data_IF_256918204747
#
_entry.id   IF_256918204747
#
_cell.length_a   1.000
_cell.length_b   1.000
_cell.length_c   1.000
_cell.angle_alpha   90.00
_cell.angle_beta   90.00
_cell.angle_gamma   90.00
#
_symmetry.space_group_name_H-M   'P 1'
#
loop_
_entity.id
_entity.type
_entity.pdbx_description
1 polymer ?
#
# COMPACT_ATOMS: atom_id res chain seq x y z
N UNK A 1 -19.14 -56.90 43.60
CA UNK A 1 -18.60 -56.57 42.71
C UNK A 1 -19.13 -55.36 41.80
N UNK A 2 -18.89 -54.15 42.18
CA UNK A 2 -19.52 -52.90 41.41
C UNK A 2 -18.53 -52.54 40.05
N UNK A 3 -18.91 -52.23 38.33
CA UNK A 3 -18.27 -52.47 38.09
C UNK A 3 -18.75 -51.22 37.48
N UNK A 4 -17.61 -50.12 37.64
CA UNK A 4 -17.71 -48.71 37.57
C UNK A 4 -17.21 -48.58 35.87
N UNK A 5 -18.10 -48.38 34.96
CA UNK A 5 -18.00 -47.83 33.56
C UNK A 5 -17.57 -46.65 33.28
N UNK A 6 -16.61 -45.91 33.42
CA UNK A 6 -15.65 -44.77 32.80
C UNK A 6 -16.11 -44.92 31.15
N UNK A 7 -16.82 -43.45 30.90
CA UNK A 7 -17.44 -43.19 29.80
C UNK A 7 -15.72 -41.94 29.08
N UNK A 8 -15.31 -42.52 28.23
CA UNK A 8 -14.71 -41.53 27.89
C UNK A 8 -15.27 -40.92 26.79
N UNK A 9 -15.32 -39.24 26.90
CA UNK A 9 -15.39 -38.30 26.49
C UNK A 9 -14.69 -38.46 25.00
N UNK A 10 -14.54 -38.78 23.72
CA UNK A 10 -13.81 -37.95 22.94
C UNK A 10 -14.69 -37.13 22.54
N UNK A 11 -13.69 -35.55 22.39
CA UNK A 11 -13.84 -34.11 22.36
C UNK A 11 -13.97 -34.15 20.29
N UNK A 12 -14.31 -34.11 19.85
CA UNK A 12 -14.28 -34.12 18.23
C UNK A 12 -13.82 -32.39 18.29
N UNK A 13 -12.64 -31.99 18.05
CA UNK A 13 -12.82 -30.62 17.88
C UNK A 13 -12.42 -30.57 16.11
N UNK A 14 -13.71 -29.96 15.76
CA UNK A 14 -14.39 -29.34 15.01
C UNK A 14 -13.76 -28.20 14.20
N UNK A 15 -12.50 -28.48 13.49
CA UNK A 15 -11.65 -27.44 12.51
C UNK A 15 -12.67 -26.75 11.97
N UNK A 16 -13.50 -25.75 11.76
CA UNK A 16 -13.93 -24.97 10.92
C UNK A 16 -12.97 -24.49 9.81
N UNK A 17 -13.03 -25.45 8.57
CA UNK A 17 -12.47 -24.88 7.43
C UNK A 17 -13.12 -23.45 7.34
N UNK A 18 -12.29 -22.17 7.35
CA UNK A 18 -12.96 -20.78 7.47
C UNK A 18 -12.63 -20.48 5.83
N UNK A 19 -13.29 -20.26 4.76
CA UNK A 19 -13.42 -20.49 3.20
C UNK A 19 -12.97 -19.34 3.04
N UNK A 20 -12.15 -18.90 1.70
CA UNK A 20 -11.51 -17.91 1.81
C UNK A 20 -12.27 -16.67 1.03
N UNK A 21 -11.89 -15.58 2.10
CA UNK A 21 -13.13 -13.86 1.94
C UNK A 21 -12.03 -13.43 1.27
N UNK A 22 -12.62 -12.92 -0.05
CA UNK A 22 -12.16 -11.08 -0.50
C UNK A 22 -11.93 -10.49 -0.28
N UNK A 23 -10.78 -9.83 0.87
CA UNK A 23 -10.63 -8.95 1.46
C UNK A 23 -10.93 -7.69 0.36
N UNK A 24 -11.43 -6.87 0.41
CA UNK A 24 -11.36 -5.18 -0.59
C UNK A 24 -10.91 -3.75 0.18
N UNK A 25 -9.88 -3.30 -0.22
CA UNK A 25 -10.02 -1.80 0.01
C UNK A 25 -11.35 -1.24 0.02
N UNK A 26 -11.44 -0.37 0.93
CA UNK A 26 -12.71 0.87 0.41
C UNK A 26 -12.33 2.15 0.65
N UNK A 27 -12.34 2.85 0.35
CA UNK A 27 -11.64 4.76 0.20
C UNK A 27 -12.17 4.89 1.68
N UNK A 28 -13.51 5.00 1.58
CA UNK A 28 -14.22 5.32 2.90
C UNK A 28 -14.00 5.08 4.37
N UNK A 29 -13.17 3.82 4.24
CA UNK A 29 -12.50 3.32 5.07
C UNK A 29 -10.70 3.43 5.28
N UNK A 30 -10.00 3.53 4.32
CA UNK A 30 -9.09 3.38 4.49
C UNK A 30 -8.25 4.80 4.93
N UNK A 31 -6.79 4.65 5.00
CA UNK A 31 -5.91 5.84 5.31
C UNK A 31 -4.61 5.13 4.64
N UNK A 32 -3.99 6.20 3.74
CA UNK A 32 -2.65 6.23 3.31
C UNK A 32 -1.57 6.83 4.28
N UNK A 33 -0.36 5.35 4.45
CA UNK A 33 0.89 6.19 4.93
C UNK A 33 2.32 6.08 4.20
N UNK A 34 3.12 7.32 4.52
CA UNK A 34 3.92 7.16 3.85
C UNK A 34 5.26 7.28 4.56
N UNK A 35 6.20 6.09 4.92
CA UNK A 35 6.56 6.07 5.62
C UNK A 35 8.07 5.71 5.45
N UNK A 36 9.09 7.04 5.64
CA UNK A 36 10.05 7.04 5.63
C UNK A 36 10.64 6.73 4.02
N UNK A 37 10.14 7.75 3.31
CA UNK A 37 10.57 7.75 1.54
C UNK A 37 11.44 9.13 1.31
N UNK A 38 12.99 8.83 2.75
CA UNK A 38 13.60 9.78 2.83
C UNK A 38 14.98 10.07 1.99
N UNK A 39 15.29 10.88 0.92
CA UNK A 39 16.31 10.94 0.22
C UNK A 39 17.49 10.02 0.21
N UNK A 40 17.60 10.12 1.77
CA UNK A 40 19.21 9.63 2.23
C UNK A 40 19.06 7.98 2.18
N UNK A 41 17.86 7.68 2.71
CA UNK A 41 16.97 6.12 2.59
C UNK A 41 17.32 5.25 1.39
N UNK A 42 16.53 6.07 0.06
CA UNK A 42 16.66 5.89 -0.96
C UNK A 42 18.05 5.63 -1.42
N UNK A 43 19.10 5.56 -1.20
CA UNK A 43 20.44 5.60 -1.47
C UNK A 43 20.46 4.08 -0.92
N UNK A 44 19.76 3.39 -0.34
CA UNK A 44 19.72 2.01 0.41
C UNK A 44 19.13 1.20 -0.96
N UNK A 45 18.42 1.24 -1.95
CA UNK A 45 17.47 0.65 -2.43
C UNK A 45 18.37 0.10 -3.81
N UNK A 46 18.22 -1.41 -4.06
CA UNK A 46 19.10 -1.95 -4.91
C UNK A 46 18.17 -2.81 -5.76
N UNK A 47 16.87 -2.79 -4.97
CA UNK A 47 15.76 -4.04 -5.68
C UNK A 47 15.10 -3.35 -6.71
N UNK A 48 15.16 -2.00 -7.04
CA UNK A 48 14.44 -1.65 -8.04
C UNK A 48 15.63 -0.38 -8.50
N UNK A 49 15.45 -0.10 -9.88
CA UNK A 49 15.99 0.91 -10.36
C UNK A 49 15.75 2.33 -9.78
N UNK A 50 16.43 3.34 -10.17
CA UNK A 50 16.47 4.39 -9.07
C UNK A 50 14.95 5.13 -10.09
N UNK A 51 14.81 5.18 -11.01
CA UNK A 51 13.88 6.12 -11.57
C UNK A 51 12.85 5.23 -11.41
N UNK A 52 12.41 4.51 -11.38
CA UNK A 52 11.24 2.95 -11.46
C UNK A 52 10.49 3.20 -9.83
N UNK A 53 12.11 3.59 -8.46
CA UNK A 53 11.34 3.56 -6.94
C UNK A 53 10.83 4.94 -6.92
N UNK A 54 11.65 6.23 -7.68
CA UNK A 54 10.97 7.17 -7.13
C UNK A 54 9.79 7.39 -8.04
N UNK A 55 9.65 6.84 -9.18
CA UNK A 55 8.42 7.06 -9.55
C UNK A 55 7.48 6.33 -8.57
N UNK A 56 7.39 5.61 -8.33
CA UNK A 56 6.74 4.35 -7.17
C UNK A 56 6.18 4.74 -6.19
N UNK A 57 7.14 5.48 -5.48
CA UNK A 57 7.06 6.08 -3.95
C UNK A 57 5.95 7.50 -4.07
N UNK A 58 6.06 8.23 -5.44
CA UNK A 58 5.76 9.50 -5.68
C UNK A 58 4.51 8.93 -6.59
N UNK A 59 3.86 7.72 -6.76
CA UNK A 59 2.60 7.11 -7.04
C UNK A 59 2.09 7.09 -6.01
N UNK A 60 2.75 6.30 -5.22
CA UNK A 60 2.50 5.98 -3.56
C UNK A 60 1.69 7.17 -2.89
N UNK A 61 2.29 7.89 -2.37
CA UNK A 61 1.51 9.66 -2.12
C UNK A 61 0.67 10.16 -2.99
N UNK A 62 0.75 10.24 -4.25
CA UNK A 62 -0.44 10.32 -5.28
C UNK A 62 -1.23 9.79 -4.76
N UNK A 63 -1.45 8.13 -4.71
CA UNK A 63 -3.00 7.91 -4.26
C UNK A 63 -3.89 8.46 -3.11
N UNK A 64 -3.39 9.10 -2.43
CA UNK A 64 -4.05 9.89 -1.40
C UNK A 64 -4.40 11.00 -2.02
N UNK A 65 -4.02 11.38 -2.44
CA UNK A 65 -4.74 12.86 -3.18
C UNK A 65 -5.94 12.57 -4.07
N UNK A 66 -5.22 11.37 -5.04
CA UNK A 66 -6.56 11.18 -6.20
C UNK A 66 -7.79 10.25 -5.60
N UNK A 67 -7.67 9.77 -4.39
CA UNK A 67 -8.98 9.36 -3.33
C UNK A 67 -8.75 9.98 -2.52
N UNK A 68 -8.83 11.05 -2.25
CA UNK A 68 -8.75 11.96 -1.32
C UNK A 68 -8.62 10.94 0.63
N UNK A 69 -7.76 10.52 0.32
CA UNK A 69 -7.86 9.76 1.66
C UNK A 69 -6.65 10.07 2.83
N UNK A 70 -7.05 9.71 4.11
CA UNK A 70 -6.32 10.66 4.72
C UNK A 70 -4.92 10.14 5.13
N UNK A 71 -3.92 11.32 5.03
CA UNK A 71 -2.96 10.45 4.91
C UNK A 71 -2.10 10.97 5.83
N UNK A 72 -1.13 10.33 6.60
CA UNK A 72 -0.11 10.26 7.51
C UNK A 72 1.72 10.58 6.94
N UNK A 73 2.62 11.39 6.52
CA UNK A 73 3.81 11.50 6.25
C UNK A 73 4.60 11.17 7.94
N UNK A 74 5.93 10.27 7.64
CA UNK A 74 6.84 10.35 8.71
C UNK A 74 8.21 10.26 8.33
N UNK A 75 9.02 10.86 8.83
CA UNK A 75 10.36 10.56 8.52
C UNK A 75 10.97 9.94 10.02
N UNK A 76 12.15 9.32 10.18
CA UNK A 76 13.34 8.51 10.43
C UNK A 76 14.50 9.54 10.83
N UNK A 77 15.08 10.52 12.17
CA UNK A 77 16.19 10.75 12.22
C UNK A 77 16.49 11.77 10.87
N UNK A 78 15.30 12.29 10.70
CA UNK A 78 15.57 13.43 9.48
C UNK A 78 16.31 14.58 9.10
N UNK A 79 17.17 14.92 10.52
CA UNK A 79 18.53 15.99 10.19
C UNK A 79 19.79 15.18 10.06
N UNK A 80 19.39 13.58 10.22
CA UNK A 80 20.87 12.96 10.01
C UNK A 80 20.96 12.51 8.75
N UNK A 81 21.21 11.23 8.11
CA UNK A 81 22.25 10.88 6.90
C UNK A 81 20.76 10.20 6.02
N UNK A 82 19.97 9.85 7.10
CA UNK A 82 18.59 9.41 6.34
C UNK A 82 18.07 10.82 5.60
N UNK A 83 17.92 11.75 5.84
CA UNK A 83 17.63 13.41 5.05
C UNK A 83 16.15 13.13 5.11
N UNK A 84 15.69 14.35 4.46
CA UNK A 84 14.19 14.83 4.03
C UNK A 84 13.24 13.74 3.20
N UNK A 85 12.33 14.06 3.52
CA UNK A 85 11.24 13.15 2.16
C UNK A 85 11.37 14.48 1.00
N UNK A 86 11.00 13.76 -0.23
CA UNK A 86 11.00 14.66 -1.03
C UNK A 86 9.90 15.83 -1.17
N UNK A 87 10.32 16.90 -1.79
CA UNK A 87 9.30 17.97 -1.51
C UNK A 87 8.14 17.79 -2.33
N UNK A 88 7.99 16.83 -3.21
CA UNK A 88 6.97 16.48 -4.35
C UNK A 88 5.91 15.66 -3.23
N UNK A 89 6.32 14.95 -2.23
CA UNK A 89 5.47 14.16 -1.76
C UNK A 89 4.89 15.14 -0.82
N UNK A 90 5.62 16.34 0.12
CA UNK A 90 5.01 17.52 1.04
C UNK A 90 4.29 18.71 0.16
N UNK A 91 4.61 18.92 -1.01
CA UNK A 91 3.87 19.63 -1.38
C UNK A 91 2.10 19.00 -2.10
N UNK A 92 2.10 17.44 -2.07
CA UNK A 92 0.98 17.06 -2.81
C UNK A 92 0.02 16.94 -1.31
N UNK A 93 0.47 17.11 -0.44
CA UNK A 93 -0.07 16.27 1.18
C UNK A 93 0.19 18.16 1.88
N UNK A 94 0.25 19.20 1.86
CA UNK A 94 0.55 20.48 2.44
C UNK A 94 -0.51 20.44 3.83
N UNK A 95 -1.21 19.98 3.92
CA UNK A 95 -2.10 19.80 5.41
C UNK A 95 -2.33 18.50 6.36
N UNK A 96 -1.32 17.62 5.60
CA UNK A 96 -0.98 16.44 6.18
C UNK A 96 -0.54 16.48 7.31
N UNK A 97 -0.74 15.51 8.34
CA UNK A 97 -0.05 15.22 10.15
C UNK A 97 1.49 14.45 9.18
N UNK A 98 2.31 15.90 9.66
CA UNK A 98 4.03 15.05 9.19
C UNK A 98 4.60 14.91 10.45
N UNK A 99 4.85 13.84 10.67
CA UNK A 99 5.81 13.76 12.36
C UNK A 99 7.00 13.15 12.18
N UNK A 100 8.18 14.03 12.37
CA UNK A 100 9.19 14.25 12.53
C UNK A 100 10.09 12.78 13.76
N UNK A 101 10.23 11.67 13.35
CA UNK A 101 10.67 10.62 14.65
C UNK A 101 11.74 11.02 15.08
N UNK A 102 12.92 11.02 16.21
CA UNK A 102 13.86 11.04 16.46
C UNK A 102 14.74 9.79 16.15
N UNK A 103 14.06 8.96 16.45
CA UNK A 103 14.83 7.49 16.06
C UNK A 103 14.37 6.21 16.41
N UNK A 104 13.27 6.25 16.60
CA UNK A 104 12.31 5.05 16.30
C UNK A 104 12.01 4.58 15.14
N UNK A 105 12.26 2.97 15.11
CA UNK A 105 12.50 2.34 14.14
C UNK A 105 10.79 1.77 13.56
N UNK A 106 10.63 1.96 14.05
CA UNK A 106 9.12 1.41 14.20
C UNK A 106 8.25 2.56 13.95
N UNK A 107 7.71 3.02 13.29
CA UNK A 107 7.05 4.42 13.54
C UNK A 107 5.57 4.19 14.45
N UNK A 108 5.54 2.68 15.16
CA UNK A 108 4.24 2.60 15.94
C UNK A 108 4.89 2.72 17.33
N UNK A 109 6.04 2.60 17.46
CA UNK A 109 6.43 3.38 18.99
C UNK A 109 6.56 4.58 19.20
N UNK A 110 6.24 5.58 18.07
CA UNK A 110 6.22 7.13 18.06
C UNK A 110 4.87 7.14 18.82
N UNK A 111 4.30 8.05 19.55
CA UNK A 111 3.09 8.57 20.10
C UNK A 111 2.46 9.18 19.74
N UNK A 112 3.13 10.24 18.71
CA UNK A 112 2.54 11.27 18.04
C UNK A 112 1.77 10.88 16.45
N UNK A 113 2.88 9.86 16.25
CA UNK A 113 2.57 8.87 14.91
C UNK A 113 1.13 8.17 15.47
N UNK A 114 1.30 7.14 15.94
CA UNK A 114 0.14 6.15 16.78
C UNK A 114 -1.62 7.17 16.65
N UNK A 115 -1.34 8.04 17.38
CA UNK A 115 -2.55 9.16 17.73
C UNK A 115 -2.36 9.72 16.42
N UNK A 116 -2.17 9.79 15.40
CA UNK A 116 -2.46 10.91 14.47
C UNK A 116 -2.63 9.45 13.31
N UNK A 117 -2.67 8.53 13.33
CA UNK A 117 -3.35 7.29 12.47
C UNK A 117 -4.57 6.88 13.31
N UNK A 118 -4.20 7.09 14.54
CA UNK A 118 -5.48 6.66 15.05
C UNK A 118 -7.12 7.45 14.81
N UNK A 119 -6.68 9.08 14.78
CA UNK A 119 -7.59 10.41 14.51
C UNK A 119 -7.95 9.76 13.65
N UNK A 120 -7.70 9.60 12.57
CA UNK A 120 -8.17 9.33 11.05
C UNK A 120 -9.42 8.46 11.23
N UNK A 121 -9.59 7.33 12.10
CA UNK A 121 -10.64 6.61 12.43
C UNK A 121 -11.11 5.36 11.31
N UNK A 122 -10.05 5.05 10.65
CA UNK A 122 -10.03 4.31 9.13
C UNK A 122 -9.34 3.06 9.92
N UNK A 123 -9.99 2.19 9.80
CA UNK A 123 -9.64 0.53 9.61
C UNK A 123 -8.55 -0.10 8.83
N UNK A 124 -8.96 0.22 7.50
CA UNK A 124 -7.78 0.30 6.16
C UNK A 124 -6.56 1.12 6.12
N UNK A 125 -5.41 0.30 6.40
CA UNK A 125 -3.77 1.03 6.24
C UNK A 125 -3.50 0.54 5.06
N UNK A 126 -3.52 1.35 4.18
CA UNK A 126 -2.26 1.76 2.85
C UNK A 126 -0.92 2.22 3.12
N UNK A 127 0.21 1.25 3.10
CA UNK A 127 1.35 1.77 3.44
C UNK A 127 2.44 1.51 2.69
N UNK A 128 3.88 2.01 2.57
CA UNK A 128 4.84 1.69 2.13
C UNK A 128 5.78 2.57 2.64
N UNK A 129 6.95 2.19 2.50
CA UNK A 129 8.22 2.63 3.06
C UNK A 129 9.51 2.20 2.74
N UNK A 130 10.47 2.98 3.28
CA UNK A 130 12.36 2.42 3.61
C UNK A 130 12.64 2.40 4.71
N UNK A 131 13.00 0.85 5.08
CA UNK A 131 13.62 -0.61 4.16
C UNK A 131 12.17 -1.16 4.33
N UNK A 132 11.97 -2.18 3.11
CA UNK A 132 11.48 -2.99 2.89
C UNK A 132 11.08 -4.10 4.41
N UNK A 133 12.13 -4.41 4.71
CA UNK A 133 12.25 -5.57 6.22
C UNK A 133 12.28 -4.66 7.57
N UNK A 134 12.44 -4.08 7.19
CA UNK A 134 12.48 -2.63 8.62
C UNK A 134 11.45 -1.85 8.79
N UNK A 135 11.10 -0.60 8.74
CA UNK A 135 10.31 0.50 8.77
C UNK A 135 8.96 0.11 8.12
N UNK A 136 9.06 -0.81 6.93
CA UNK A 136 7.72 -1.26 6.14
C UNK A 136 6.92 -2.29 6.70
N UNK A 137 8.29 -3.25 7.11
CA UNK A 137 7.30 -4.78 7.84
C UNK A 137 6.91 -4.67 9.34
N UNK A 138 7.62 -3.74 10.21
CA UNK A 138 7.52 -3.81 11.68
C UNK A 138 6.74 -2.80 11.83
N UNK A 139 6.38 -1.37 11.00
CA UNK A 139 4.94 -0.83 11.00
C UNK A 139 3.68 -1.69 10.67
N UNK A 140 3.79 -2.63 9.55
CA UNK A 140 2.64 -2.99 9.47
C UNK A 140 2.50 -4.63 10.06
N UNK A 141 3.30 -5.33 10.94
CA UNK A 141 3.03 -6.36 11.92
C UNK A 141 2.55 -5.52 13.08
N UNK A 142 2.84 -4.12 13.52
CA UNK A 142 2.37 -3.36 14.76
C UNK A 142 1.10 -3.02 14.49
N UNK A 143 0.91 -3.05 13.04
CA UNK A 143 -0.76 -2.40 12.66
C UNK A 143 -1.78 -3.80 12.46
N UNK A 144 -1.30 -4.85 12.57
CA UNK A 144 -2.02 -5.91 12.24
C UNK A 144 -2.15 -6.39 13.87
N UNK A 145 -1.07 -6.49 14.58
CA UNK A 145 -1.32 -6.77 16.17
C UNK A 145 -2.58 -5.65 16.46
N UNK A 146 -2.56 -4.58 16.40
CA UNK A 146 -3.84 -3.31 16.81
C UNK A 146 -4.91 -3.51 16.11
N UNK A 147 -4.74 -4.44 15.62
CA UNK A 147 -6.26 -4.93 14.32
C UNK A 147 -7.01 -4.32 13.94
N UNK A 148 -5.86 -3.69 13.09
CA UNK A 148 -5.98 -3.05 11.40
C UNK A 148 -5.94 -4.11 10.55
N UNK A 149 -6.52 -3.76 9.23
CA UNK A 149 -6.56 -4.39 7.80
C UNK A 149 -5.39 -3.64 7.00
N UNK A 150 -4.36 -4.09 6.72
CA UNK A 150 -2.95 -3.64 6.62
C UNK A 150 -2.65 -4.14 4.95
N UNK A 151 -2.55 -3.06 4.10
CA UNK A 151 -2.13 -3.23 2.90
C UNK A 151 -0.74 -2.70 2.34
N UNK A 152 0.58 -3.61 1.94
CA UNK A 152 1.71 -2.52 1.95
C UNK A 152 2.01 -2.99 0.11
N UNK A 153 2.18 -1.95 -0.01
CA UNK A 153 2.69 -1.44 -1.58
C UNK A 153 4.14 -1.66 -1.69
N UNK A 154 3.45 -3.17 -2.21
CA UNK A 154 5.22 -3.42 -2.52
C UNK A 154 6.66 -2.69 -3.21
N UNK A 155 5.74 -2.43 -4.63
CA UNK A 155 6.16 -1.04 -5.46
C UNK A 155 7.07 0.51 -5.00
N UNK A 156 6.35 0.75 -4.15
CA UNK A 156 6.56 1.38 -3.14
C UNK A 156 7.88 1.17 -2.38
N UNK A 157 7.91 0.09 -1.84
CA UNK A 157 8.51 -0.36 -0.55
C UNK A 157 10.18 -1.10 -1.35
N UNK A 158 10.81 -0.33 -1.03
CA UNK A 158 12.33 -0.73 -1.52
C UNK A 158 13.39 -1.42 -0.48
N UNK A 159 14.53 -2.16 -0.82
CA UNK A 159 15.57 -2.65 -0.11
C UNK A 159 16.63 -2.58 -0.98
N UNK A 160 17.58 -3.35 0.29
CA UNK A 160 19.55 -3.58 -0.42
C UNK A 160 19.30 -4.87 -1.57
N UNK A 161 18.10 -5.47 -1.84
CA UNK A 161 18.24 -6.87 -2.83
C UNK A 161 16.75 -7.22 -2.57
N UNK A 162 16.74 -8.02 -3.66
CA UNK A 162 15.67 -8.42 -3.92
C UNK A 162 15.13 -10.23 -2.85
N UNK A 163 16.05 -10.53 -2.29
CA UNK A 163 15.67 -11.88 -1.85
C UNK A 163 15.63 -11.21 -0.13
N UNK A 164 16.01 -9.91 0.38
CA UNK A 164 15.67 -9.23 1.70
C UNK A 164 13.88 -8.90 1.39
N UNK A 165 13.98 -8.31 0.26
CA UNK A 165 12.26 -8.02 0.10
C UNK A 165 11.10 -8.90 0.05
N UNK A 166 11.76 -10.27 -0.65
CA UNK A 166 11.09 -11.65 -0.62
C UNK A 166 10.33 -12.06 0.87
N UNK A 167 12.05 -12.10 1.43
CA UNK A 167 11.85 -12.73 3.10
C UNK A 167 10.92 -11.69 3.55
N UNK A 168 11.18 -10.29 3.85
CA UNK A 168 10.26 -9.37 4.84
C UNK A 168 8.69 -9.41 3.89
N UNK A 169 8.44 -9.56 2.84
CA UNK A 169 7.30 -9.73 2.06
C UNK A 169 6.45 -11.11 2.51
N UNK A 170 7.43 -11.63 2.38
CA UNK A 170 6.81 -13.47 3.09
C UNK A 170 6.13 -13.36 4.52
N UNK A 171 7.00 -12.68 5.19
CA UNK A 171 7.05 -12.08 7.05
C UNK A 171 5.61 -11.21 7.66
N UNK A 172 5.59 -10.25 6.43
CA UNK A 172 4.21 -9.59 6.33
C UNK A 172 2.69 -10.53 5.99
N UNK A 173 2.56 -11.34 4.90
CA UNK A 173 1.92 -12.02 3.90
C UNK A 173 1.45 -13.27 4.81
N UNK A 174 2.71 -13.77 6.05
CA UNK A 174 1.99 -15.08 6.64
C UNK A 174 1.50 -14.01 8.55
N UNK A 175 1.53 -12.69 8.57
CA UNK A 175 0.89 -12.11 9.82
C UNK A 175 -0.15 -11.59 8.96
N UNK A 176 -0.89 -11.79 7.97
CA UNK A 176 -2.16 -11.56 7.59
C UNK A 176 -2.01 -9.95 6.63
N UNK A 177 -0.97 -9.20 6.40
CA UNK A 177 -0.70 -8.02 5.13
C UNK A 177 -0.86 -8.76 4.08
N UNK A 178 -1.86 -7.66 3.50
CA UNK A 178 -1.96 -7.91 2.27
C UNK A 178 -0.99 -7.21 1.39
N UNK A 179 -0.34 -7.76 0.15
CA UNK A 179 0.59 -7.35 -0.66
C UNK A 179 0.40 -6.89 -1.92
N UNK A 180 0.49 -5.90 -2.32
CA UNK A 180 -0.72 -5.49 -3.64
C UNK A 180 0.37 -4.06 -3.90
N UNK A 181 0.70 -4.19 -5.51
CA UNK A 181 1.54 -2.80 -6.39
C UNK A 181 0.32 -2.21 -6.13
N UNK A 182 0.96 -0.97 -6.91
CA UNK A 182 0.34 0.61 -7.21
C UNK A 182 -0.82 0.41 -7.93
N UNK A 183 -0.95 -0.19 -9.35
CA UNK A 183 -2.22 -0.28 -10.01
C UNK A 183 -3.08 -1.08 -9.20
N UNK A 184 -3.09 -2.64 -8.68
CA UNK A 184 -4.02 -2.79 -7.86
C UNK A 184 -5.00 -2.10 -6.84
N UNK A 185 -3.55 -1.29 -5.91
CA UNK A 185 -4.84 -0.58 -5.04
C UNK A 185 -5.43 0.81 -6.03
N UNK A 186 -5.17 1.02 -6.76
CA UNK A 186 -5.79 1.92 -7.85
C UNK A 186 -7.17 1.85 -8.07
N UNK A 187 -7.42 0.02 -8.86
CA UNK A 187 -8.33 -0.54 -9.15
C UNK A 187 -9.63 -0.76 -8.27
N UNK A 188 -8.82 -1.31 -7.19
CA UNK A 188 -9.51 -1.63 -5.66
C UNK A 188 -10.11 -0.68 -5.01
N UNK A 189 -9.71 0.94 -5.00
CA UNK A 189 -10.18 1.80 -4.30
C UNK A 189 -11.01 2.31 -5.59
N UNK A 190 -11.17 2.24 -6.77
CA UNK A 190 -11.33 2.91 -7.81
C UNK A 190 -12.94 2.25 -8.36
N UNK A 191 -12.83 0.93 -7.96
CA UNK A 191 -13.48 -0.13 -8.87
C UNK A 191 -14.15 -0.20 -10.03
N UNK A 192 -15.19 0.79 -10.34
CA UNK A 192 -15.89 1.37 -11.76
C UNK A 192 -15.39 2.43 -12.35
N UNK A 193 -14.86 2.27 -13.76
CA UNK A 193 -14.28 3.40 -14.50
C UNK A 193 -15.19 4.49 -14.54
N UNK A 194 -16.75 4.40 -14.47
CA UNK A 194 -17.60 5.20 -14.28
C UNK A 194 -17.68 6.38 -12.98
N UNK A 195 -17.44 5.33 -11.84
CA UNK A 195 -17.05 5.99 -10.36
C UNK A 195 -16.95 7.51 -10.59
N UNK A 196 -16.84 8.49 -9.04
CA UNK A 196 -15.64 9.29 -9.05
C UNK A 196 -14.70 9.27 -7.60
N UNK A 197 -13.46 8.98 -7.67
CA UNK A 197 -12.99 9.28 -9.03
C UNK A 197 -13.27 8.38 -9.68
N UNK A 198 -13.17 8.39 -11.53
CA UNK A 198 -13.05 6.99 -12.23
C UNK A 198 -12.08 7.18 -13.15
N UNK A 199 -12.83 7.46 -14.66
CA UNK A 199 -12.22 7.31 -15.78
C UNK A 199 -11.23 8.82 -15.76
N UNK A 200 -11.97 9.89 -15.62
CA UNK A 200 -12.05 11.49 -15.72
C UNK A 200 -10.29 11.68 -14.42
N UNK A 201 -10.20 11.28 -13.47
CA UNK A 201 -9.14 11.30 -12.49
C UNK A 201 -8.14 10.31 -12.54
N UNK A 202 -8.37 8.93 -12.72
CA UNK A 202 -7.67 7.83 -12.75
C UNK A 202 -6.61 7.57 -14.25
N UNK A 203 -7.56 8.15 -15.26
CA UNK A 203 -6.36 7.75 -16.61
C UNK A 203 -5.22 9.40 -16.59
N UNK A 204 -5.47 10.31 -16.18
CA UNK A 204 -4.44 11.47 -15.89
C UNK A 204 -3.11 10.89 -14.92
N UNK A 205 -3.55 10.19 -13.74
CA UNK A 205 -2.73 9.89 -12.31
C UNK A 205 -2.18 8.20 -13.94
N UNK A 206 -2.86 7.42 -14.20
CA UNK A 206 -2.19 6.27 -14.60
C UNK A 206 -0.93 7.00 -16.09
N UNK A 207 -1.28 7.87 -16.80
CA UNK A 207 -1.06 8.75 -17.16
C UNK A 207 0.96 8.96 -16.91
N UNK A 208 0.64 9.75 -15.83
CA UNK A 208 1.95 10.37 -14.82
C UNK A 208 2.67 8.78 -14.04
N UNK A 209 2.29 8.15 -13.57
CA UNK A 209 2.93 7.29 -13.05
C UNK A 209 2.59 5.47 -13.43
N UNK A 210 2.20 5.12 -14.32
CA UNK A 210 2.18 3.73 -15.10
C UNK A 210 2.14 4.01 -16.50
N UNK A 211 2.79 4.72 -17.22
CA UNK A 211 2.51 4.95 -18.78
C UNK A 211 2.62 3.85 -19.91
N UNK A 212 2.80 2.92 -19.54
CA UNK A 212 2.53 1.52 -20.34
C UNK A 212 1.28 1.06 -20.58
N UNK A 213 -0.03 1.90 -19.14
CA UNK A 213 -1.10 1.78 -19.51
C UNK A 213 -1.89 2.84 -20.13
N UNK A 214 -1.15 3.58 -19.89
CA UNK A 214 -1.65 5.32 -20.72
C UNK A 214 -0.96 5.00 -22.64
N UNK A 215 -0.13 4.38 -23.04
CA UNK A 215 -0.01 3.56 -24.29
C UNK A 215 -1.02 3.10 -24.74
N UNK A 216 -1.94 2.21 -23.87
CA UNK A 216 -3.07 1.35 -24.55
C UNK A 216 -3.86 2.23 -24.67
N UNK A 217 -4.32 3.29 -23.91
CA UNK A 217 -5.39 4.63 -23.74
C UNK A 217 -4.93 5.34 -24.98
N UNK A 218 -3.98 5.72 -25.66
CA UNK A 218 -3.69 6.53 -26.15
C UNK A 218 -3.45 5.60 -27.89
N UNK A 219 -3.26 4.42 -27.83
CA UNK A 219 -3.07 3.38 -29.30
C UNK A 219 -5.02 3.33 -29.28
N UNK A 220 -5.43 2.76 -28.42
CA UNK A 220 -7.00 2.88 -28.60
C UNK A 220 -7.39 4.16 -29.61
N UNK A 221 -7.24 5.29 -29.05
CA UNK A 221 -7.57 6.34 -29.29
C UNK A 221 -7.59 7.20 -30.15
N UNK A 222 -6.08 6.78 -30.98
CA UNK A 222 -5.69 7.03 -32.13
C UNK A 222 -6.49 6.59 -33.11
N UNK A 223 -6.40 5.30 -32.82
CA UNK A 223 -6.92 3.69 -33.70
C UNK A 223 -8.36 4.30 -34.17
N UNK A 224 -9.18 5.07 -32.91
CA UNK A 224 -10.69 5.54 -33.22
C UNK A 224 -10.42 7.24 -34.02
N UNK A 225 -9.47 7.59 -33.78
CA UNK A 225 -9.40 9.00 -34.75
C UNK A 225 -9.13 8.90 -36.04
N UNK A 226 -8.66 8.05 -36.40
CA UNK A 226 -8.15 7.35 -37.52
C UNK A 226 -9.10 6.23 -38.45
N UNK A 227 -9.63 5.82 -37.70
CA UNK A 227 -10.93 4.69 -38.33
C UNK A 227 -9.94 3.39 -39.02
N UNK A 228 -9.20 3.02 -37.73
CA UNK A 228 -8.46 2.07 -38.12
C UNK A 228 -8.60 0.50 -37.01
N UNK A 229 -9.88 0.74 -36.50
CA UNK A 229 -10.09 -0.08 -35.16
C UNK A 229 -10.11 -1.37 -36.11
N UNK A 230 -9.81 -2.59 -35.31
CA UNK A 230 -10.26 -4.16 -36.25
C UNK A 230 -11.23 -4.55 -36.36
N UNK A 231 -12.42 -5.39 -36.72
CA UNK A 231 -13.53 -5.79 -36.92
C UNK A 231 -13.74 -6.45 -35.49
N UNK A 232 -14.54 -6.15 -34.80
CA UNK A 232 -15.14 -6.67 -33.32
C UNK A 232 -14.99 -5.67 -32.23
N UNK A 233 -13.73 -4.93 -32.24
CA UNK A 233 -13.13 -4.14 -31.23
C UNK A 233 -14.73 -3.04 -30.73
N UNK A 234 -15.01 -2.37 -31.86
CA UNK A 234 -16.42 -1.50 -31.57
C UNK A 234 -17.39 -1.97 -30.68
N UNK A 235 -17.68 -3.57 -31.12
CA UNK A 235 -18.83 -4.39 -29.76
C UNK A 235 -18.10 -4.57 -28.70
N UNK A 236 -17.15 -3.92 -27.93
CA UNK A 236 -16.75 -4.52 -26.24
C UNK A 236 -16.73 -2.78 -25.81
N UNK A 237 -16.81 -1.90 -26.41
CA UNK A 237 -16.75 -0.52 -25.92
C UNK A 237 -18.35 0.10 -25.08
#
# INVERSE_FOLDING_TARGET
>A
MKFSRTINAFLVAVTSVQGFTFDRLNKSDAALLVVDHQIGLSQLVRDYGVVEFRNSILAHAAIGKLFDLPTILTTSADTGPNGALPKEIIEMHPTAPFIHRQGEVDAWDNPDFKAAVQATGKKQIILAGIVTEVCTSFLALSLIEEGYDVWANTEASGTFDSKLAADANRRMEDAGVHLIGMFGIVMDLMRDWRNTPGALEVLPFLDEYLPQYSLVARAHGYAVDNGTLIPGEAQIL
#
